data_IF_047963058573
#
_entry.id   IF_047963058573
#
_cell.length_a   1.000
_cell.length_b   1.000
_cell.length_c   1.000
_cell.angle_alpha   90.00
_cell.angle_beta   90.00
_cell.angle_gamma   90.00
#
_symmetry.space_group_name_H-M   'P 1'
#
loop_
_entity.id
_entity.type
_entity.pdbx_description
1 polymer ?
#
# COMPACT_ATOMS: atom_id res chain seq x y z
N UNK A 1 10.52 -40.24 -44.97
CA UNK A 1 9.76 -39.63 -44.68
C UNK A 1 9.39 -39.39 -43.67
N UNK A 2 9.19 -37.80 -43.90
CA UNK A 2 9.13 -36.84 -42.82
C UNK A 2 7.34 -36.58 -42.37
N UNK A 3 7.24 -36.35 -41.44
CA UNK A 3 5.92 -35.72 -40.37
C UNK A 3 6.13 -34.86 -39.59
N UNK A 4 5.94 -33.88 -40.15
CA UNK A 4 5.79 -32.22 -39.50
C UNK A 4 4.62 -31.99 -38.90
N UNK A 5 4.16 -32.31 -37.25
CA UNK A 5 3.44 -31.79 -36.60
C UNK A 5 3.29 -30.32 -36.12
N UNK A 6 2.95 -29.48 -36.82
CA UNK A 6 2.89 -28.28 -36.13
C UNK A 6 2.04 -28.01 -34.89
N UNK A 7 2.39 -27.18 -34.16
CA UNK A 7 1.28 -26.57 -33.12
C UNK A 7 1.22 -25.08 -33.29
N UNK A 8 0.13 -24.66 -33.37
CA UNK A 8 -0.48 -23.46 -33.64
C UNK A 8 -1.08 -23.13 -32.35
N UNK A 9 -0.53 -22.68 -31.39
CA UNK A 9 -1.33 -21.79 -30.27
C UNK A 9 -1.49 -20.38 -30.85
N UNK A 10 -2.98 -20.36 -30.88
CA UNK A 10 -3.30 -19.16 -31.32
C UNK A 10 -3.44 -18.19 -30.00
N UNK A 11 -2.76 -17.08 -29.62
CA UNK A 11 -3.00 -16.32 -28.18
C UNK A 11 -4.40 -15.52 -28.39
N UNK A 12 -5.24 -15.45 -28.21
CA UNK A 12 -6.37 -14.26 -27.69
C UNK A 12 -5.85 -13.54 -27.06
N UNK A 13 -5.42 -12.18 -27.98
CA UNK A 13 -5.20 -11.10 -27.34
C UNK A 13 -6.79 -10.30 -27.12
N UNK A 14 -6.66 -9.95 -25.47
CA UNK A 14 -7.93 -9.47 -25.20
C UNK A 14 -7.72 -8.20 -25.59
N UNK A 15 -9.16 -7.30 -26.76
CA UNK A 15 -9.48 -6.76 -27.25
C UNK A 15 -8.75 -5.12 -26.20
N UNK A 16 -8.33 -4.51 -26.37
CA UNK A 16 -8.01 -2.86 -25.69
C UNK A 16 -9.23 -2.27 -26.96
N UNK A 17 -10.08 -1.67 -26.68
CA UNK A 17 -10.56 -0.69 -27.31
C UNK A 17 -9.70 0.62 -27.35
N UNK A 18 -9.12 0.87 -28.41
CA UNK A 18 -8.54 1.84 -29.26
C UNK A 18 -9.43 3.58 -28.92
N UNK A 19 -9.07 4.55 -28.50
CA UNK A 19 -9.97 5.43 -28.48
C UNK A 19 -9.77 6.69 -29.64
N UNK A 20 -10.18 7.51 -30.63
CA UNK A 20 -9.94 7.89 -31.81
C UNK A 20 -9.10 9.16 -31.41
N UNK A 21 -8.20 9.65 -32.43
CA UNK A 21 -6.87 10.97 -31.82
C UNK A 21 -7.88 12.36 -31.63
N UNK A 22 -7.89 12.97 -30.57
CA UNK A 22 -7.15 13.92 -30.52
C UNK A 22 -6.15 14.92 -30.40
N UNK A 23 -6.19 15.86 -30.80
CA UNK A 23 -5.13 17.04 -30.99
C UNK A 23 -4.22 17.18 -29.80
N UNK A 24 -3.14 16.47 -29.85
CA UNK A 24 -2.10 16.45 -28.86
C UNK A 24 -1.20 17.73 -28.66
N UNK A 25 -1.62 18.33 -27.62
CA UNK A 25 -0.70 19.25 -27.19
C UNK A 25 0.60 19.19 -26.29
N UNK A 26 1.43 19.53 -26.57
CA UNK A 26 3.01 18.93 -26.19
C UNK A 26 3.25 20.00 -25.23
N UNK A 27 2.77 19.78 -23.70
CA UNK A 27 3.10 20.60 -23.52
C UNK A 27 4.46 19.98 -22.71
N UNK A 28 5.67 21.76 -22.21
CA UNK A 28 7.15 21.21 -21.92
C UNK A 28 7.16 21.00 -20.58
N UNK A 29 8.04 19.78 -20.33
CA UNK A 29 8.03 19.53 -18.88
C UNK A 29 8.12 20.43 -17.78
N UNK A 30 8.54 21.42 -18.04
CA UNK A 30 8.82 22.69 -16.76
C UNK A 30 7.24 22.81 -16.13
N UNK A 31 6.20 23.00 -17.53
CA UNK A 31 4.85 23.34 -17.08
C UNK A 31 3.86 21.98 -16.36
N UNK A 32 4.19 21.09 -16.99
CA UNK A 32 3.89 19.66 -16.29
C UNK A 32 4.62 19.76 -14.83
N UNK A 33 5.45 20.15 -14.75
CA UNK A 33 5.90 19.93 -13.26
C UNK A 33 5.52 20.91 -12.47
N UNK A 34 5.12 22.05 -13.03
CA UNK A 34 4.38 23.70 -12.66
C UNK A 34 3.29 23.48 -12.19
N UNK A 35 2.44 22.66 -13.21
CA UNK A 35 0.85 22.54 -12.91
C UNK A 35 0.60 21.37 -11.61
N UNK A 36 1.44 20.30 -11.44
CA UNK A 36 1.73 19.58 -10.28
C UNK A 36 2.15 20.09 -9.30
N UNK A 37 2.95 20.94 -9.08
CA UNK A 37 3.22 21.51 -7.54
C UNK A 37 2.58 22.49 -7.30
N UNK A 38 1.50 22.88 -8.45
CA UNK A 38 0.63 24.23 -7.78
C UNK A 38 -0.80 23.36 -7.40
N UNK A 39 -1.01 21.67 -8.12
CA UNK A 39 -2.24 20.90 -7.61
C UNK A 39 -1.69 21.07 -6.07
N UNK A 40 -0.35 20.19 -5.83
CA UNK A 40 0.07 19.97 -4.67
C UNK A 40 -0.11 20.32 -3.80
N UNK A 41 0.02 22.21 -3.54
CA UNK A 41 -0.51 22.87 -2.87
C UNK A 41 -1.82 23.21 -2.11
N UNK A 42 -2.98 22.70 -2.90
CA UNK A 42 -4.12 22.92 -2.69
C UNK A 42 -4.99 20.98 -2.14
N UNK A 43 -4.91 20.84 -1.10
CA UNK A 43 -4.83 19.44 -0.57
C UNK A 43 -6.15 19.23 -1.44
N UNK A 44 -7.46 19.67 -1.11
CA UNK A 44 -8.62 19.17 -1.71
C UNK A 44 -8.53 18.78 -3.59
N UNK A 45 -7.66 20.03 -4.02
CA UNK A 45 -7.79 19.57 -5.30
C UNK A 45 -6.62 18.42 -5.81
N UNK A 46 -5.73 18.73 -5.11
CA UNK A 46 -4.68 17.44 -5.30
C UNK A 46 -5.37 15.39 -4.92
N UNK A 47 -5.91 15.45 -4.10
CA UNK A 47 -6.37 14.67 -3.41
C UNK A 47 -7.82 14.00 -3.54
N UNK A 48 -8.11 14.57 -4.57
CA UNK A 48 -9.59 14.12 -5.27
C UNK A 48 -9.25 13.09 -6.93
N UNK A 49 -10.73 12.75 -6.90
CA UNK A 49 -10.12 12.48 -8.58
C UNK A 49 -10.25 13.53 -9.99
N UNK A 50 -10.31 14.87 -9.84
CA UNK A 50 -10.25 15.71 -10.12
C UNK A 50 -8.44 15.35 -10.71
N UNK A 51 -7.57 15.69 -9.33
CA UNK A 51 -6.25 15.85 -9.04
C UNK A 51 -5.52 14.64 -10.07
N UNK A 52 -6.04 13.50 -10.00
CA UNK A 52 -5.81 11.83 -10.16
C UNK A 52 -5.88 12.19 -12.27
N UNK A 53 -6.79 12.58 -12.36
CA UNK A 53 -7.25 12.55 -14.47
C UNK A 53 -6.37 13.75 -14.80
N UNK A 54 -5.83 14.88 -14.02
CA UNK A 54 -5.56 16.28 -14.47
C UNK A 54 -3.60 15.83 -14.47
N UNK A 55 -3.15 14.89 -13.55
CA UNK A 55 -1.96 14.23 -13.60
C UNK A 55 -1.81 13.39 -14.24
N UNK A 56 -3.24 11.77 -14.69
CA UNK A 56 -2.63 10.98 -15.31
C UNK A 56 -2.44 11.78 -16.65
N UNK A 57 -3.38 12.56 -17.24
CA UNK A 57 -3.40 12.90 -18.40
C UNK A 57 -2.10 13.68 -18.95
N UNK A 58 -1.48 14.61 -18.28
CA UNK A 58 -0.39 15.77 -18.17
C UNK A 58 0.88 14.54 -18.34
N UNK A 59 0.81 13.76 -17.36
CA UNK A 59 2.16 12.91 -17.01
C UNK A 59 2.15 11.83 -18.09
N UNK A 60 1.25 11.40 -19.09
CA UNK A 60 1.28 10.67 -20.17
C UNK A 60 1.56 9.12 -19.62
N UNK A 61 0.69 8.47 -18.03
CA UNK A 61 1.07 7.14 -17.82
C UNK A 61 1.11 6.07 -18.51
N UNK A 62 2.00 5.94 -18.65
CA UNK A 62 2.88 4.45 -19.67
C UNK A 62 2.24 3.10 -18.72
N UNK A 63 1.96 2.07 -19.96
CA UNK A 63 1.32 0.84 -19.71
C UNK A 63 2.55 -0.12 -18.50
N UNK A 64 1.87 -0.17 -17.07
CA UNK A 64 2.87 -0.91 -16.79
C UNK A 64 3.19 -2.30 -17.04
N UNK A 65 4.10 -2.44 -16.53
CA UNK A 65 4.93 -4.02 -17.35
C UNK A 65 4.28 -5.24 -16.61
N UNK A 66 4.38 -6.36 -17.04
CA UNK A 66 3.76 -7.15 -16.86
C UNK A 66 5.17 -7.52 -15.45
N UNK A 67 3.86 -8.84 -14.25
CA UNK A 67 4.37 -9.08 -12.99
C UNK A 67 4.36 -10.69 -12.98
N UNK A 68 4.80 -11.30 -14.53
CA UNK A 68 4.82 -13.13 -15.10
C UNK A 68 5.55 -13.45 -13.34
N UNK A 69 5.08 -14.43 -12.86
CA UNK A 69 5.80 -14.92 -11.74
C UNK A 69 6.14 -14.85 -10.27
N UNK A 70 6.19 -12.92 -10.45
CA UNK A 70 5.72 -12.08 -9.32
C UNK A 70 4.80 -12.82 -8.04
N UNK A 71 5.25 -13.07 -6.89
CA UNK A 71 4.54 -13.09 -5.89
C UNK A 71 4.05 -11.48 -4.95
N UNK A 72 3.05 -11.66 -5.01
CA UNK A 72 2.39 -10.01 -4.23
C UNK A 72 1.40 -10.62 -3.11
N UNK A 73 1.46 -10.39 -2.05
CA UNK A 73 0.96 -10.20 -0.78
C UNK A 73 0.20 -8.75 -0.19
N UNK A 74 -1.31 -9.08 -0.50
CA UNK A 74 -1.91 -7.90 -0.47
C UNK A 74 -3.01 -8.17 0.67
N UNK A 75 -2.79 -7.43 1.79
CA UNK A 75 -3.33 -7.18 3.23
C UNK A 75 -4.36 -5.93 3.05
N UNK A 76 -5.57 -6.70 3.89
CA UNK A 76 -7.20 -6.10 3.39
C UNK A 76 -7.72 -6.29 1.92
N UNK A 77 -7.27 -7.36 1.38
CA UNK A 77 -7.51 -7.33 -0.25
C UNK A 77 -8.90 -7.21 -0.53
N UNK A 78 -9.96 -7.74 0.09
CA UNK A 78 -11.29 -7.89 -0.24
C UNK A 78 -12.25 -7.03 -0.12
N UNK A 79 -11.72 -5.77 -0.04
CA UNK A 79 -12.64 -4.81 -0.78
C UNK A 79 -11.92 -3.50 -0.82
N UNK A 80 -12.11 -2.09 -1.37
CA UNK A 80 -11.54 -0.95 -1.36
C UNK A 80 -10.34 -0.73 -2.08
N UNK A 81 -9.63 -0.18 -1.66
CA UNK A 81 -8.02 0.26 -2.50
C UNK A 81 -7.58 -1.77 -2.78
N UNK A 82 -7.68 -2.33 -1.56
CA UNK A 82 -6.51 -3.46 -1.23
C UNK A 82 -7.27 -4.80 -2.62
N UNK A 83 -8.47 -4.67 -2.34
CA UNK A 83 -8.73 -5.66 -3.94
C UNK A 83 -8.61 -4.58 -5.07
N UNK A 84 -9.22 -3.29 -5.61
CA UNK A 84 -8.36 -2.61 -6.71
C UNK A 84 -6.93 -2.88 -6.91
N UNK A 85 -6.06 -3.08 -5.64
CA UNK A 85 -4.73 -3.36 -6.36
C UNK A 85 -4.78 -4.69 -6.44
N UNK A 86 -5.08 -5.47 -6.25
CA UNK A 86 -5.13 -7.13 -6.07
C UNK A 86 -5.93 -7.74 -7.04
N UNK A 87 -6.75 -7.35 -7.93
CA UNK A 87 -7.44 -7.21 -9.14
C UNK A 87 -6.47 -6.53 -10.10
N UNK A 88 -5.72 -5.50 -9.57
CA UNK A 88 -4.84 -5.18 -10.90
C UNK A 88 -3.64 -5.81 -11.07
N UNK A 89 -2.73 -6.64 -9.78
CA UNK A 89 -1.64 -6.96 -9.97
C UNK A 89 -2.30 -8.22 -10.85
N UNK A 90 -3.36 -9.37 -10.55
CA UNK A 90 -4.13 -10.39 -11.19
C UNK A 90 -3.52 -9.99 -12.70
N UNK A 91 -4.43 -9.01 -13.01
CA UNK A 91 -4.28 -8.44 -14.35
C UNK A 91 -2.75 -8.19 -15.15
N UNK A 92 -1.74 -8.04 -14.16
CA UNK A 92 -0.39 -7.71 -14.29
C UNK A 92 0.18 -9.12 -14.76
N UNK A 93 -0.84 -10.56 -14.08
CA UNK A 93 -0.39 -11.68 -14.25
C UNK A 93 0.29 -12.30 -13.38
N UNK A 94 0.57 -11.11 -12.15
CA UNK A 94 1.28 -11.55 -10.79
C UNK A 94 0.53 -13.02 -10.22
N UNK A 95 0.91 -13.58 -9.18
CA UNK A 95 0.74 -14.54 -8.01
C UNK A 95 0.14 -13.47 -6.72
N UNK A 96 -1.15 -13.63 -6.54
CA UNK A 96 -1.93 -12.71 -5.79
C UNK A 96 -1.90 -13.50 -4.13
N UNK A 97 -1.31 -12.98 -3.44
CA UNK A 97 -2.57 -13.79 -1.79
C UNK A 97 -3.34 -12.26 -1.42
N UNK A 98 -4.47 -12.53 -1.24
CA UNK A 98 -5.38 -11.97 -0.68
C UNK A 98 -5.24 -12.39 1.24
N UNK A 99 -4.41 -11.46 2.20
CA UNK A 99 -4.34 -11.47 2.73
C UNK A 99 -6.00 -10.98 3.93
N UNK A 100 -6.66 -12.11 4.05
CA UNK A 100 -8.03 -11.15 4.71
C UNK A 100 -8.13 -11.53 6.06
N UNK A 101 -8.92 -11.24 6.90
CA UNK A 101 -9.75 -11.53 8.06
C UNK A 101 -10.68 -12.68 7.89
N UNK A 102 -11.57 -12.26 7.60
CA UNK A 102 -12.99 -12.99 7.04
C UNK A 102 -12.62 -13.53 5.82
N UNK A 103 -12.70 -15.27 5.61
CA UNK A 103 -12.49 -15.86 4.91
C UNK A 103 -13.54 -15.83 3.52
N UNK A 104 -14.87 -16.05 3.59
CA UNK A 104 -15.86 -15.65 3.31
C UNK A 104 -16.07 -14.40 1.88
N UNK A 105 -15.19 -13.24 2.86
CA UNK A 105 -15.15 -12.35 1.86
C UNK A 105 -13.82 -12.00 1.07
N UNK A 106 -12.91 -12.97 1.51
CA UNK A 106 -11.84 -13.17 1.06
C UNK A 106 -12.31 -14.53 -0.41
N UNK A 107 -13.24 -15.19 -0.22
CA UNK A 107 -13.64 -16.09 -1.73
C UNK A 107 -14.63 -15.42 -2.24
N UNK A 108 -15.17 -14.61 -1.96
CA UNK A 108 -16.17 -13.25 -2.93
C UNK A 108 -14.82 -12.57 -3.58
N UNK A 109 -14.11 -12.30 -2.77
CA UNK A 109 -13.09 -11.44 -3.26
C UNK A 109 -12.34 -11.80 -4.99
N UNK A 110 -12.02 -13.52 -4.07
CA UNK A 110 -10.95 -14.04 -5.24
C UNK A 110 -12.22 -14.49 -6.60
N UNK A 111 -13.47 -15.05 -6.35
CA UNK A 111 -14.52 -15.28 -7.14
C UNK A 111 -14.49 -13.94 -8.03
N UNK A 112 -14.43 -12.89 -7.45
CA UNK A 112 -14.90 -11.57 -8.80
C UNK A 112 -13.56 -11.47 -9.24
N UNK A 113 -11.75 -11.16 -8.75
CA UNK A 113 -11.37 -11.25 -9.82
C UNK A 113 -10.72 -12.36 -10.55
N UNK A 114 -11.13 -13.86 -10.39
CA UNK A 114 -11.34 -14.69 -11.16
C UNK A 114 -11.73 -14.41 -12.54
N UNK A 115 -13.18 -14.27 -12.25
CA UNK A 115 -14.22 -13.74 -13.03
C UNK A 115 -14.30 -12.63 -14.24
N UNK A 116 -13.30 -11.90 -13.83
CA UNK A 116 -12.65 -10.37 -14.73
C UNK A 116 -10.76 -11.25 -15.25
N UNK A 117 -10.39 -11.62 -14.72
CA UNK A 117 -9.33 -12.28 -15.30
C UNK A 117 -9.16 -14.23 -15.04
N UNK A 118 -9.65 -14.70 -16.19
CA UNK A 118 -9.40 -16.18 -15.82
C UNK A 118 -8.50 -16.84 -15.63
N UNK A 119 -7.58 -16.12 -15.97
CA UNK A 119 -6.02 -16.95 -16.22
C UNK A 119 -5.37 -16.66 -14.68
N UNK A 120 -6.00 -15.30 -13.56
CA UNK A 120 -5.14 -15.23 -12.88
C UNK A 120 -4.58 -16.12 -11.11
N UNK A 121 -3.84 -16.35 -11.13
CA UNK A 121 -3.10 -17.25 -9.79
C UNK A 121 -3.32 -15.98 -8.41
N UNK A 122 -4.68 -16.73 -7.70
CA UNK A 122 -5.45 -15.70 -6.99
C UNK A 122 -5.01 -16.81 -5.64
N UNK A 123 -4.50 -16.85 -4.10
CA UNK A 123 -4.87 -17.43 -3.31
C UNK A 123 -5.52 -16.83 -1.99
N UNK A 124 -5.85 -17.44 -1.12
CA UNK A 124 -6.44 -16.58 -0.07
C UNK A 124 -5.52 -16.80 1.26
N UNK A 125 -5.09 -15.92 2.25
CA UNK A 125 -4.52 -16.02 2.55
C UNK A 125 -5.39 -15.64 4.49
N UNK A 126 -5.72 -16.21 5.09
CA UNK A 126 -6.31 -15.72 6.50
C UNK A 126 -5.66 -15.40 7.36
N UNK A 127 -5.61 -14.14 7.94
CA UNK A 127 -4.98 -13.35 8.55
C UNK A 127 -5.45 -12.28 9.03
N UNK A 128 -5.50 -12.11 10.82
CA UNK A 128 -6.09 -10.86 11.09
C UNK A 128 -4.58 -9.79 11.53
N UNK A 129 -4.30 -9.21 10.92
CA UNK A 129 -2.85 -8.23 10.83
C UNK A 129 -2.83 -7.65 12.13
N UNK A 130 -4.07 -7.45 13.57
CA UNK A 130 -3.85 -6.72 14.59
C UNK A 130 -3.31 -7.88 15.78
N UNK A 131 -4.03 -9.01 15.16
CA UNK A 131 -3.19 -10.46 16.12
C UNK A 131 -2.09 -10.71 15.32
N UNK A 132 -1.39 -10.56 16.88
CA UNK A 132 0.12 -11.24 16.58
C UNK A 132 0.53 -12.46 16.71
N UNK A 133 -0.44 -13.28 17.24
CA UNK A 133 -0.53 -14.51 17.21
C UNK A 133 -0.82 -15.23 15.97
N UNK A 134 -1.67 -14.54 15.26
CA UNK A 134 -2.36 -15.17 13.67
C UNK A 134 -1.15 -14.18 12.66
N UNK A 135 -0.57 -13.10 12.89
CA UNK A 135 0.77 -12.84 12.11
C UNK A 135 2.02 -13.95 11.90
N UNK A 136 2.61 -14.55 13.56
CA UNK A 136 3.21 -15.31 13.45
C UNK A 136 3.29 -16.80 12.76
N UNK A 137 2.03 -17.03 13.26
CA UNK A 137 1.68 -18.63 12.27
C UNK A 137 1.16 -18.69 10.94
N UNK A 138 0.92 -17.24 10.41
CA UNK A 138 1.29 -16.76 9.12
C UNK A 138 2.24 -16.78 8.45
N UNK A 139 3.19 -15.86 8.87
CA UNK A 139 4.53 -15.66 8.51
C UNK A 139 4.74 -16.65 8.12
N UNK A 140 5.19 -17.81 9.24
CA UNK A 140 5.94 -19.15 9.52
C UNK A 140 5.32 -20.42 8.05
N UNK A 141 3.68 -20.25 8.41
CA UNK A 141 3.09 -21.07 7.40
C UNK A 141 3.65 -20.64 5.60
N UNK A 142 3.48 -19.09 5.24
CA UNK A 142 3.72 -18.79 4.48
C UNK A 142 5.38 -18.75 4.11
N UNK A 143 6.33 -19.28 4.98
CA UNK A 143 7.80 -18.98 4.60
C UNK A 143 7.66 -21.00 4.29
N UNK A 144 7.38 -21.51 4.70
CA UNK A 144 7.53 -22.94 4.71
C UNK A 144 7.00 -23.46 3.29
N UNK A 145 5.77 -22.77 2.87
CA UNK A 145 4.97 -22.71 0.82
C UNK A 145 6.09 -22.16 0.20
N UNK A 146 6.51 -21.15 0.13
CA UNK A 146 6.99 -20.32 -0.75
C UNK A 146 8.44 -19.46 -0.60
N UNK A 147 9.36 -19.98 -1.46
CA UNK A 147 10.58 -19.74 -1.23
C UNK A 147 11.29 -18.15 -1.22
N UNK A 148 10.25 -17.10 -2.15
CA UNK A 148 10.59 -16.21 -1.98
C UNK A 148 9.22 -15.41 -2.02
N UNK A 149 9.03 -13.92 -1.83
CA UNK A 149 7.79 -12.77 -1.89
C UNK A 149 8.82 -11.37 -2.48
N UNK A 150 7.92 -10.91 -3.53
CA UNK A 150 8.42 -9.96 -4.40
C UNK A 150 7.52 -8.87 -3.81
N UNK A 151 6.72 -8.71 -3.71
CA UNK A 151 5.63 -7.35 -2.96
C UNK A 151 4.97 -7.35 -1.42
N UNK A 152 4.94 -6.91 -0.80
CA UNK A 152 4.05 -6.86 -0.08
C UNK A 152 3.30 -5.33 0.21
N UNK A 153 1.52 -5.55 -0.01
CA UNK A 153 1.06 -4.40 0.24
C UNK A 153 0.77 -4.01 1.38
N UNK A 154 1.31 -3.00 2.70
CA UNK A 154 0.49 -3.14 3.72
C UNK A 154 -0.63 -2.07 3.43
N UNK A 155 -1.80 -2.39 3.28
CA UNK A 155 -3.04 -1.69 3.15
C UNK A 155 -4.26 -2.05 3.97
N UNK A 156 -4.10 -3.09 4.85
CA UNK A 156 -5.29 -3.28 5.85
C UNK A 156 -5.43 -2.02 6.45
N UNK A 157 -6.65 -2.12 7.18
CA UNK A 157 -6.31 -1.30 8.81
C UNK A 157 -8.02 -0.35 8.83
N UNK A 158 -8.65 0.28 9.50
CA UNK A 158 -9.65 0.71 9.60
C UNK A 158 -9.17 2.20 10.84
N UNK A 159 -10.53 2.85 10.39
CA UNK A 159 -10.43 4.28 11.50
C UNK A 159 -11.63 3.71 12.63
N UNK A 160 -11.19 3.72 13.49
CA UNK A 160 -12.00 3.27 14.90
C UNK A 160 -12.32 4.66 15.90
N UNK A 161 -13.57 4.29 15.77
CA UNK A 161 -14.56 5.83 17.30
C UNK A 161 -14.01 5.67 18.44
N UNK A 162 -13.51 3.99 18.87
CA UNK A 162 -13.82 4.18 20.07
C UNK A 162 -11.98 2.86 20.43
N UNK A 163 -11.73 3.59 21.45
CA UNK A 163 -10.46 2.94 22.06
C UNK A 163 -10.36 1.36 22.20
N UNK A 164 -10.36 0.40 22.02
CA UNK A 164 -9.91 -0.81 22.40
C UNK A 164 -8.95 -1.17 21.88
N UNK A 165 -8.48 -2.37 22.66
CA UNK A 165 -7.35 -3.33 22.61
C UNK A 165 -7.21 -4.29 22.18
N UNK A 166 -5.93 -5.22 21.60
CA UNK A 166 -5.83 -6.46 21.14
C UNK A 166 -5.78 -7.61 22.71
N UNK A 167 -5.19 -8.70 22.49
CA UNK A 167 -5.20 -9.35 22.75
C UNK A 167 -3.61 -8.92 23.41
N UNK A 168 -2.73 -8.80 22.97
CA UNK A 168 -1.35 -8.49 23.18
C UNK A 168 -1.85 -6.98 24.27
N UNK A 169 -2.60 -6.34 24.28
CA UNK A 169 -2.60 -5.22 25.16
C UNK A 169 -2.02 -4.14 24.13
N UNK A 170 -2.49 -4.14 22.93
CA UNK A 170 -2.41 -2.94 21.70
C UNK A 170 -3.34 -2.28 21.82
N UNK A 171 -3.47 -0.56 21.65
CA UNK A 171 -4.60 -0.25 21.01
C UNK A 171 -4.73 -0.39 19.50
N UNK A 172 -5.81 -1.07 18.88
CA UNK A 172 -6.54 -1.76 17.84
C UNK A 172 -5.42 -1.03 16.74
N UNK A 173 -6.06 0.45 16.48
CA UNK A 173 -5.42 1.65 15.22
C UNK A 173 -4.10 1.10 15.01
N UNK A 174 -3.24 1.36 16.07
CA UNK A 174 -1.71 1.11 16.15
C UNK A 174 -1.33 -0.59 16.12
N UNK A 175 -2.29 -1.13 16.10
CA UNK A 175 -1.71 -2.37 15.84
C UNK A 175 -2.21 -3.01 14.53
N UNK A 176 -3.12 -2.83 14.09
CA UNK A 176 -3.48 -3.37 12.62
C UNK A 176 -2.90 -2.16 11.59
N UNK A 177 -2.65 -0.53 11.48
CA UNK A 177 -2.12 -0.06 10.82
C UNK A 177 -0.54 -0.04 11.09
N UNK A 178 0.38 -0.33 12.17
CA UNK A 178 1.39 -0.53 12.43
C UNK A 178 2.32 -1.99 13.12
N UNK A 179 2.05 -1.99 14.09
CA UNK A 179 2.55 -3.28 15.24
C UNK A 179 2.43 -4.69 13.89
N UNK A 180 1.51 -4.76 13.52
CA UNK A 180 1.56 -6.27 12.98
C UNK A 180 1.66 -6.18 11.55
N UNK A 181 1.57 -5.24 10.79
CA UNK A 181 2.49 -4.63 9.41
C UNK A 181 3.89 -4.91 9.75
N UNK A 182 4.54 -4.64 10.79
CA UNK A 182 6.24 -4.21 11.19
C UNK A 182 6.41 -5.69 11.30
N UNK A 183 5.25 -6.59 12.56
CA UNK A 183 6.47 -7.97 12.55
C UNK A 183 5.76 -8.58 11.14
N UNK A 184 4.63 -8.34 10.34
CA UNK A 184 4.86 -9.18 9.40
C UNK A 184 6.13 -8.93 8.39
N UNK A 185 6.37 -8.01 8.19
CA UNK A 185 7.26 -7.35 7.12
C UNK A 185 8.72 -8.37 7.97
N UNK A 186 8.80 -7.95 9.24
CA UNK A 186 10.15 -8.59 10.15
C UNK A 186 9.90 -10.17 9.92
N UNK A 187 9.43 -11.06 10.12
CA UNK A 187 9.34 -12.32 9.87
C UNK A 187 9.25 -13.12 8.26
N UNK A 188 8.63 -12.05 7.54
CA UNK A 188 8.88 -12.67 6.33
C UNK A 188 10.07 -11.93 5.31
N UNK A 189 11.06 -11.02 5.75
CA UNK A 189 12.20 -10.33 5.52
C UNK A 189 13.38 -11.58 4.99
N UNK A 190 13.48 -12.35 5.51
CA UNK A 190 14.15 -13.30 4.75
C UNK A 190 13.51 -14.15 3.06
N UNK A 191 12.44 -14.06 2.75
CA UNK A 191 11.83 -14.24 2.26
C UNK A 191 11.84 -13.03 0.88
N UNK A 192 11.63 -12.33 1.31
CA UNK A 192 12.05 -10.23 0.60
C UNK A 192 13.31 -10.55 0.34
N UNK A 193 13.84 -10.58 0.50
CA UNK A 193 15.65 -10.59 0.83
C UNK A 193 15.96 -11.59 -0.35
N UNK A 194 15.27 -12.91 -0.97
CA UNK A 194 15.47 -13.41 -1.60
C UNK A 194 14.84 -13.32 -2.99
N UNK A 195 14.19 -12.41 -3.27
CA UNK A 195 14.13 -11.81 -4.39
C UNK A 195 14.89 -10.81 -4.53
N UNK A 196 15.09 -10.71 -6.24
CA UNK A 196 15.95 -9.91 -6.59
C UNK A 196 15.55 -8.07 -6.55
N UNK A 197 14.63 -8.21 -6.55
CA UNK A 197 13.95 -6.08 -6.66
C UNK A 197 12.38 -6.61 -5.49
N UNK A 198 12.74 -6.82 -4.19
CA UNK A 198 11.55 -6.71 -3.71
C UNK A 198 10.89 -5.18 -3.01
N UNK A 199 9.83 -5.05 -2.99
CA UNK A 199 8.88 -3.88 -2.00
C UNK A 199 7.78 -4.17 -1.96
N UNK A 200 8.47 -3.47 -0.70
CA UNK A 200 7.56 -3.27 0.69
C UNK A 200 6.88 -1.76 0.54
N UNK A 201 5.48 -2.09 0.57
CA UNK A 201 4.67 -0.94 -0.31
C UNK A 201 3.53 -0.51 0.62
N UNK A 202 3.77 0.48 1.86
CA UNK A 202 2.50 1.14 2.87
C UNK A 202 1.87 2.13 2.56
N UNK A 203 0.24 1.54 1.93
CA UNK A 203 -0.78 2.86 2.29
C UNK A 203 -0.63 3.87 3.36
N UNK A 204 -0.16 4.77 3.00
CA UNK A 204 -0.94 5.82 4.54
C UNK A 204 -1.89 6.50 4.31
N UNK A 205 -2.00 7.85 4.53
CA UNK A 205 -2.84 8.78 4.49
C UNK A 205 -2.67 10.25 4.38
N UNK A 206 -3.38 10.96 3.94
CA UNK A 206 -3.04 12.55 3.70
C UNK A 206 -3.49 12.95 5.12
N UNK A 207 -3.99 12.24 6.15
CA UNK A 207 -4.20 12.34 7.81
C UNK A 207 -3.19 12.63 8.66
N UNK A 208 -1.71 11.41 7.99
CA UNK A 208 -0.25 11.99 8.39
C UNK A 208 -0.35 13.13 8.54
N UNK A 209 -0.51 14.29 7.59
CA UNK A 209 -0.01 15.78 7.91
C UNK A 209 -0.62 16.61 8.81
N UNK A 210 -1.57 16.12 9.30
CA UNK A 210 -2.54 16.62 10.49
C UNK A 210 -1.80 15.87 12.10
N UNK A 211 -1.03 15.38 12.17
CA UNK A 211 -0.32 14.67 13.28
C UNK A 211 1.21 14.45 13.71
N UNK A 212 1.72 15.09 14.46
CA UNK A 212 3.14 14.23 14.42
C UNK A 212 3.03 13.28 15.75
N UNK A 213 4.31 12.40 15.66
CA UNK A 213 4.74 11.81 16.44
C UNK A 213 4.49 11.89 18.11
N UNK A 214 4.05 11.16 18.66
CA UNK A 214 3.84 11.20 20.12
C UNK A 214 4.04 10.15 20.42
N UNK A 215 5.84 9.87 21.01
CA UNK A 215 6.11 8.53 21.54
C UNK A 215 5.61 8.60 22.70
N UNK A 216 5.35 9.72 23.62
CA UNK A 216 4.92 9.79 25.13
C UNK A 216 3.26 9.23 25.58
N UNK A 217 2.59 9.20 24.28
CA UNK A 217 1.06 8.90 23.94
C UNK A 217 0.93 7.90 22.70
N UNK A 218 2.05 7.39 22.23
CA UNK A 218 1.77 6.40 21.05
C UNK A 218 0.53 5.31 21.04
N UNK A 219 -0.27 4.56 21.95
CA UNK A 219 -1.41 3.70 21.95
C UNK A 219 -2.24 5.16 22.60
N UNK A 220 -3.09 5.99 22.70
CA UNK A 220 -4.10 6.62 22.59
C UNK A 220 -4.24 6.83 24.01
N UNK A 221 -3.76 6.58 25.15
CA UNK A 221 -4.09 6.12 26.51
C UNK A 221 -3.99 7.26 27.36
N UNK A 222 -3.69 8.23 26.99
CA UNK A 222 -3.53 9.55 27.47
C UNK A 222 -4.74 10.64 27.15
N UNK A 223 -5.85 10.37 27.89
CA UNK A 223 -6.52 11.70 27.58
C UNK A 223 -7.76 11.14 27.27
N UNK A 224 -8.94 11.94 26.66
CA UNK A 224 -9.94 11.44 25.40
C UNK A 224 -9.42 10.85 24.53
N UNK A 225 -9.93 9.67 23.99
CA UNK A 225 -9.88 8.99 22.88
C UNK A 225 -10.79 9.45 21.77
N UNK A 226 -9.82 10.07 21.07
CA UNK A 226 -10.02 10.48 19.30
C UNK A 226 -9.34 9.75 18.09
N UNK A 227 -10.43 8.52 17.91
CA UNK A 227 -10.36 7.71 16.78
C UNK A 227 -9.42 8.27 15.73
N UNK A 228 -9.74 9.54 15.08
CA UNK A 228 -9.37 10.31 13.93
C UNK A 228 -7.80 10.73 14.29
N UNK A 229 -7.41 11.18 15.36
CA UNK A 229 -6.40 11.64 15.89
C UNK A 229 -4.90 10.36 16.07
N UNK A 230 -5.78 9.37 16.75
CA UNK A 230 -5.10 8.00 16.70
C UNK A 230 -4.92 7.67 15.17
N UNK A 231 -5.66 6.97 14.67
CA UNK A 231 -5.56 7.01 12.94
C UNK A 231 -4.72 7.96 12.26
N UNK A 232 -4.69 9.34 12.39
CA UNK A 232 -3.36 10.07 11.65
C UNK A 232 -1.89 9.90 12.37
N UNK A 233 -1.94 9.65 13.62
CA UNK A 233 -0.71 9.17 14.07
C UNK A 233 -0.24 7.72 13.76
N UNK A 234 -1.19 7.06 14.00
CA UNK A 234 -0.82 5.36 12.99
C UNK A 234 -0.20 5.81 11.78
N UNK A 235 -1.08 6.68 10.73
CA UNK A 235 -0.53 6.59 9.54
C UNK A 235 1.49 7.72 9.31
N UNK A 236 1.12 8.58 10.29
CA UNK A 236 2.33 9.41 10.33
C UNK A 236 3.74 8.26 11.14
N UNK A 237 3.31 7.22 12.19
CA UNK A 237 4.06 6.23 12.44
C UNK A 237 4.51 5.16 10.95
N UNK A 238 3.90 4.78 10.18
CA UNK A 238 3.64 4.11 9.14
C UNK A 238 4.82 5.08 8.30
N UNK A 239 4.89 6.00 7.83
CA UNK A 239 5.88 7.26 7.03
C UNK A 239 7.32 6.68 7.68
N UNK A 240 7.34 7.34 9.12
CA UNK A 240 8.48 6.79 9.93
C UNK A 240 9.13 5.82 9.99
N UNK A 241 8.49 4.66 9.53
CA UNK A 241 8.67 3.41 9.62
C UNK A 241 9.63 2.77 8.68
N UNK A 242 8.56 3.86 7.38
CA UNK A 242 8.87 3.30 6.00
C UNK A 242 10.18 4.11 5.72
N UNK A 243 10.51 5.24 6.26
CA UNK A 243 11.83 5.67 6.17
C UNK A 243 12.98 5.03 6.97
N UNK A 244 12.80 4.49 8.12
CA UNK A 244 13.90 3.77 8.84
C UNK A 244 14.21 2.57 8.16
N UNK A 245 13.16 1.88 7.41
CA UNK A 245 13.38 0.49 6.76
C UNK A 245 13.90 0.78 5.30
N UNK A 246 13.70 1.50 5.02
CA UNK A 246 14.53 2.33 3.65
C UNK A 246 16.29 2.12 4.26
N UNK A 247 16.71 2.84 4.99
CA UNK A 247 17.83 2.85 5.59
C UNK A 247 18.49 1.90 5.76
N UNK A 248 17.78 1.04 6.60
CA UNK A 248 18.17 -0.09 7.40
C UNK A 248 18.82 -1.50 6.06
N UNK A 249 17.83 -1.40 5.32
CA UNK A 249 18.14 -2.09 4.06
C UNK A 249 18.99 -1.21 2.73
N UNK A 250 19.29 -0.39 3.35
CA UNK A 250 20.36 0.20 1.63
C UNK A 250 21.32 -0.47 0.86
N UNK A 251 21.52 -1.41 1.61
CA UNK A 251 22.44 -2.75 1.08
C UNK A 251 22.21 -3.83 1.03
N UNK A 252 20.32 -4.03 0.93
CA UNK A 252 19.79 -5.21 0.31
C UNK A 252 19.09 -5.32 -0.92
N UNK A 253 18.28 -5.81 -1.23
CA UNK A 253 17.05 -6.17 -2.85
C UNK A 253 16.01 -5.89 -2.38
N UNK A 254 15.47 -5.31 -0.74
CA UNK A 254 14.60 -5.09 -0.68
C UNK A 254 14.03 -3.28 -0.78
N UNK A 255 13.34 -2.64 -0.92
CA UNK A 255 13.26 -1.43 -1.07
C UNK A 255 11.94 -1.18 -0.45
N UNK A 256 11.36 0.08 0.53
CA UNK A 256 10.44 0.31 0.95
C UNK A 256 9.79 1.61 0.43
N UNK A 257 8.88 1.59 0.36
CA UNK A 257 7.49 3.24 -0.06
C UNK A 257 6.46 3.59 0.76
N UNK A 258 6.34 4.31 0.99
CA UNK A 258 5.01 4.85 1.44
C UNK A 258 4.30 5.70 0.40
N UNK A 259 2.77 5.05 0.21
CA UNK A 259 1.98 6.20 -0.80
C UNK A 259 0.63 6.32 0.29
N UNK A 260 0.21 7.63 -0.62
CA UNK A 260 -1.30 7.88 -0.13
C UNK A 260 -2.34 7.61 -1.23
N UNK A 261 -3.34 7.70 -1.22
CA UNK A 261 -4.12 7.51 -2.17
C UNK A 261 -5.14 8.55 -2.55
N UNK A 262 -5.12 9.75 -2.52
CA UNK A 262 -6.24 10.82 -2.59
C UNK A 262 -7.21 10.57 -1.71
N UNK A 263 -8.03 10.64 -2.04
CA UNK A 263 -9.56 10.63 -0.99
C UNK A 263 -10.37 9.76 -1.77
N UNK A 264 -10.26 8.33 -1.65
CA UNK A 264 -10.89 7.24 -1.93
C UNK A 264 -12.15 6.83 -1.31
N UNK A 265 -12.85 6.35 -2.27
CA UNK A 265 -14.51 6.21 -1.99
C UNK A 265 -14.46 4.50 -1.41
N UNK A 266 -14.34 4.24 -0.66
CA UNK A 266 -14.25 3.06 -0.07
C UNK A 266 -15.05 2.86 1.01
N UNK A 267 -15.33 1.66 1.35
CA UNK A 267 -16.77 0.59 2.34
C UNK A 267 -16.10 1.29 3.52
N UNK A 268 -14.45 1.85 3.80
CA UNK A 268 -14.17 1.97 5.65
C UNK A 268 -14.63 3.42 5.06
N UNK A 269 -14.47 4.24 4.21
CA UNK A 269 -14.38 5.73 4.34
C UNK A 269 -15.93 6.06 4.18
N UNK A 270 -17.09 4.81 3.85
CA UNK A 270 -18.08 5.40 3.82
C UNK A 270 -18.68 5.34 5.41
N UNK A 271 -18.33 3.86 6.36
CA UNK A 271 -18.30 3.55 7.61
C UNK A 271 -17.86 5.20 8.43
N UNK A 272 -16.90 4.73 8.35
CA UNK A 272 -16.05 5.66 9.60
C UNK A 272 -16.46 7.43 9.39
N UNK A 273 -16.56 8.34 7.97
CA UNK A 273 -16.67 9.43 7.78
C UNK A 273 -17.73 9.81 6.83
N UNK A 274 -18.90 9.24 7.07
CA UNK A 274 -20.14 9.47 6.60
C UNK A 274 -20.75 10.94 6.01
N UNK A 275 -20.63 12.02 6.75
CA UNK A 275 -20.72 13.74 6.73
C UNK A 275 -19.22 13.67 5.28
N UNK A 276 -18.46 13.32 5.68
CA UNK A 276 -17.19 13.60 4.60
C UNK A 276 -17.72 13.47 3.41
N UNK A 277 -17.97 11.77 3.32
CA UNK A 277 -18.62 11.11 1.96
C UNK A 277 -19.76 11.79 1.67
N UNK A 278 -20.57 12.37 2.21
CA UNK A 278 -21.77 12.82 1.74
C UNK A 278 -21.44 14.17 1.28
N UNK A 279 -20.17 15.45 1.95
CA UNK A 279 -20.32 16.68 0.73
C UNK A 279 -18.89 16.28 0.13
N UNK A 280 -18.02 15.11 -0.03
CA UNK A 280 -17.01 15.34 -1.20
C UNK A 280 -17.18 14.10 -2.22
N UNK A 281 -18.45 13.57 -2.17
CA UNK A 281 -18.76 12.13 -2.58
C UNK A 281 -18.24 12.24 -4.43
N UNK A 282 -19.41 13.13 -5.36
CA UNK A 282 -18.51 13.19 -6.80
C UNK A 282 -17.55 13.54 -6.73
N UNK A 283 -16.49 14.34 -5.77
CA UNK A 283 -14.92 14.07 -6.30
C UNK A 283 -14.05 13.48 -5.63
N UNK A 284 -14.55 12.01 -5.08
CA UNK A 284 -13.38 11.34 -4.49
C UNK A 284 -13.05 10.34 -5.72
N UNK A 285 -12.43 9.50 -5.77
CA UNK A 285 -11.34 9.27 -6.00
C UNK A 285 -12.32 7.47 -6.18
N UNK A 286 -12.14 6.73 -7.25
CA UNK A 286 -12.38 5.09 -7.33
C UNK A 286 -11.57 4.59 -6.45
N UNK A 287 -11.75 3.77 -5.85
CA UNK A 287 -10.69 2.24 -5.29
C UNK A 287 -9.58 2.40 -6.72
N UNK A 288 -9.83 2.30 -7.35
CA UNK A 288 -8.90 1.80 -8.35
C UNK A 288 -7.80 3.13 -9.00
N UNK A 289 -8.44 4.21 -8.85
CA UNK A 289 -7.58 5.25 -8.65
C UNK A 289 -6.51 5.24 -7.65
N UNK A 290 -7.38 5.22 -6.41
CA UNK A 290 -6.42 4.90 -4.85
C UNK A 290 -5.67 3.76 -4.98
N UNK A 291 -5.64 2.98 -5.77
CA UNK A 291 -4.50 1.93 -5.87
C UNK A 291 -3.80 1.74 -6.78
N UNK A 292 -3.60 3.00 -7.97
CA UNK A 292 -2.72 3.07 -8.80
C UNK A 292 -1.36 3.21 -8.59
N UNK A 293 -0.92 4.23 -7.67
CA UNK A 293 0.17 4.58 -7.05
C UNK A 293 0.89 3.23 -6.62
N UNK A 294 0.02 2.60 -6.00
CA UNK A 294 0.50 1.38 -5.01
C UNK A 294 0.81 0.31 -6.09
N UNK A 295 -0.08 0.07 -7.45
CA UNK A 295 0.87 -0.68 -8.19
C UNK A 295 1.67 -0.64 -8.93
N UNK A 296 2.03 0.94 -9.48
CA UNK A 296 3.25 1.60 -10.29
C UNK A 296 4.13 1.09 -8.98
N UNK A 297 3.82 1.46 -8.16
CA UNK A 297 5.46 1.62 -7.13
C UNK A 297 6.03 -0.25 -7.08
N UNK A 298 4.55 -1.19 -7.49
CA UNK A 298 5.38 -2.33 -7.17
C UNK A 298 6.11 -2.97 -8.76
N UNK A 299 5.34 -2.40 -9.50
CA UNK A 299 5.07 -2.82 -10.54
C UNK A 299 6.25 -2.20 -11.84
N UNK A 300 6.68 -0.89 -11.67
CA UNK A 300 7.58 0.29 -12.49
C UNK A 300 9.05 0.20 -12.66
N UNK A 301 9.78 -0.87 -13.16
CA UNK A 301 11.41 -0.76 -12.54
C UNK A 301 12.00 0.70 -12.50
N UNK A 302 11.68 1.89 -13.05
CA UNK A 302 12.18 3.40 -12.78
C UNK A 302 11.96 3.76 -11.20
N UNK A 303 11.04 2.94 -10.57
CA UNK A 303 11.11 3.27 -9.00
C UNK A 303 12.46 3.20 -8.50
N UNK A 304 12.82 4.30 -7.43
CA UNK A 304 14.25 4.04 -7.17
C UNK A 304 14.19 2.92 -6.60
N UNK A 305 15.55 2.35 -6.04
CA UNK A 305 16.00 1.30 -5.60
C UNK A 305 15.88 1.85 -3.90
N UNK A 306 16.24 3.15 -4.10
CA UNK A 306 16.23 4.03 -2.18
C UNK A 306 15.15 4.34 -2.06
N UNK A 307 14.58 3.07 -1.10
CA UNK A 307 13.21 3.91 -0.65
C UNK A 307 12.99 4.64 0.44
N UNK A 308 12.15 4.92 1.59
CA UNK A 308 12.03 5.91 2.04
C UNK A 308 11.18 7.17 1.39
N UNK A 309 10.58 6.58 0.81
CA UNK A 309 10.06 7.92 0.09
C UNK A 309 8.50 8.08 0.01
N UNK A 310 7.30 8.94 -0.09
CA UNK A 310 6.20 8.96 -0.17
C UNK A 310 5.70 9.44 -1.49
N UNK A 311 4.49 8.56 -1.66
CA UNK A 311 4.08 9.06 -2.76
C UNK A 311 2.90 9.07 -3.43
N UNK A 312 2.43 10.10 -3.78
CA UNK A 312 0.86 10.16 -4.60
C UNK A 312 1.13 9.95 -6.18
N UNK A 313 0.41 9.73 -6.75
CA UNK A 313 -0.31 10.15 -8.43
C UNK A 313 1.56 9.60 -8.94
N UNK A 314 2.35 8.56 -8.66
CA UNK A 314 3.08 8.41 -9.32
C UNK A 314 4.02 8.88 -9.05
N UNK A 315 4.27 10.15 -8.39
CA UNK A 315 5.42 11.72 -7.96
C UNK A 315 5.83 11.52 -6.36
N UNK A 316 6.96 11.08 -6.17
CA UNK A 316 7.46 11.66 -4.76
C UNK A 316 6.81 12.94 -4.08
N UNK A 317 6.13 13.29 -3.01
CA UNK A 317 5.94 14.31 -1.99
C UNK A 317 6.48 14.50 -0.43
N UNK A 318 6.20 15.61 -0.01
CA UNK A 318 6.85 15.67 1.09
C UNK A 318 5.81 15.02 2.26
N UNK A 319 7.08 14.47 2.94
CA UNK A 319 6.48 13.92 4.27
C UNK A 319 5.85 15.02 5.35
N UNK A 320 5.83 16.03 4.89
CA UNK A 320 5.30 16.70 6.70
C UNK A 320 4.96 18.33 5.28
N UNK A 321 4.23 19.14 5.99
CA UNK A 321 3.52 20.20 5.02
C UNK A 321 3.71 21.06 6.32
N UNK A 322 3.71 20.50 8.13
CA UNK A 322 3.65 21.94 8.80
C UNK A 322 4.78 21.21 9.74
N UNK A 323 5.24 22.71 10.37
CA UNK A 323 7.17 22.18 10.43
C UNK A 323 6.57 21.55 11.78
N UNK A 324 5.70 21.72 12.42
CA UNK A 324 5.32 20.64 14.30
C UNK A 324 5.58 19.66 13.60
N UNK A 325 5.13 18.89 12.60
CA UNK A 325 5.38 17.30 12.40
C UNK A 325 6.16 16.68 11.33
N UNK A 326 7.21 17.61 11.47
CA UNK A 326 8.87 17.50 11.13
C UNK A 326 9.89 15.97 12.29
N UNK A 327 9.60 15.24 12.18
CA UNK A 327 10.84 14.48 13.04
C UNK A 327 11.91 14.55 12.79
N UNK A 328 13.12 14.57 13.80
CA UNK A 328 14.52 14.09 13.26
C UNK A 328 14.69 12.77 13.43
N UNK A 329 15.76 12.20 12.98
CA UNK A 329 16.14 10.97 12.97
C UNK A 329 16.02 9.93 14.23
N UNK A 330 16.49 10.96 15.19
CA UNK A 330 16.54 10.22 16.30
C UNK A 330 14.73 9.70 16.85
N UNK A 331 14.24 10.56 16.43
CA UNK A 331 12.38 9.89 16.60
C UNK A 331 12.14 9.08 15.72
N UNK A 332 12.42 8.89 14.39
CA UNK A 332 12.82 7.49 13.56
C UNK A 332 13.19 6.50 14.06
N UNK A 333 14.35 6.71 14.79
CA UNK A 333 14.77 5.36 15.73
C UNK A 333 14.31 4.76 16.96
N UNK A 334 14.00 5.36 17.31
CA UNK A 334 12.59 5.31 18.75
C UNK A 334 11.72 4.85 18.53
N UNK A 335 10.93 5.45 17.82
CA UNK A 335 9.43 4.76 16.94
C UNK A 335 9.78 3.62 16.27
N UNK A 336 10.84 2.85 15.85
CA UNK A 336 11.08 2.01 15.41
C UNK A 336 11.67 0.80 16.70
N UNK A 337 12.48 1.32 17.52
CA UNK A 337 12.67 0.53 18.66
C UNK A 337 11.14 0.12 19.41
N UNK A 338 10.36 1.47 19.48
CA UNK A 338 9.45 0.73 20.30
C UNK A 338 8.22 0.01 20.03
N UNK A 339 8.26 0.20 18.71
CA UNK A 339 7.52 -0.62 17.37
C UNK A 339 8.07 -2.29 17.56
N UNK A 340 9.36 -2.45 17.53
CA UNK A 340 9.78 -3.85 17.69
C UNK A 340 9.09 -4.35 18.98
N UNK A 341 9.60 -3.37 20.24
CA UNK A 341 9.63 -4.20 21.36
C UNK A 341 7.99 -4.51 21.55
N UNK A 342 6.81 -3.44 20.82
CA UNK A 342 5.41 -3.57 21.17
C UNK A 342 5.51 -5.13 20.33
N UNK A 343 5.92 -5.42 19.23
CA UNK A 343 5.95 -6.82 18.21
C UNK A 343 6.77 -7.57 19.26
N UNK A 344 7.09 -7.81 19.87
CA UNK A 344 7.73 -9.11 20.60
C UNK A 344 8.81 -9.38 19.35
N UNK A 345 9.32 -8.74 18.53
CA UNK A 345 10.36 -9.75 17.21
C UNK A 345 11.63 -9.61 18.39
N UNK A 346 12.15 -11.04 18.03
CA UNK A 346 13.40 -11.03 18.85
C UNK A 346 14.42 -11.22 17.95
N UNK A 347 14.38 -11.42 16.68
CA UNK A 347 14.96 -11.56 15.51
C UNK A 347 16.15 -10.64 15.18
N UNK A 348 17.26 -10.59 14.42
CA UNK A 348 18.00 -10.02 14.31
C UNK A 348 17.47 -9.07 12.85
N UNK A 349 17.55 -8.07 12.67
CA UNK A 349 16.88 -7.14 12.02
C UNK A 349 18.07 -6.55 10.98
N UNK A 350 17.89 -5.89 9.33
CA UNK A 350 18.95 -5.47 8.87
C UNK A 350 19.71 -3.67 10.14
N UNK A 351 20.62 -4.06 10.36
CA UNK A 351 21.19 -2.29 11.01
C UNK A 351 21.02 -2.42 12.15
N UNK A 352 20.88 -3.70 13.04
CA UNK A 352 21.17 -4.10 14.35
C UNK A 352 22.94 -4.00 14.55
#
# INVERSE_FOLDING_TARGET
MAATVGDARAGRSCCICGRPGGVRWVMGSHLRNFVDDALDTTVVLSFTNVGFRVRERLQRWDQLPLLLGRRVLVTGANSGIGFAAAQRFAQLGAVVHLAVRDRARGDDARGRIVAACPDAEVEIEQIDVSDLSAVRSFAASFASRYPSLDVILHNAGALLHERTETADGIETTLASHVVGPFLLTSLLLPRLTASTDARVITVTSGGMYSAGLSMQNLQSDQGEYNGTQAYARAKRTQMLLTEEWAQRTESTTVSFHAMHPGWADTPGVAVALPRFRRVVGPFLRTPAQGADTAVWLAADPTVPALGGALWLDRRRRKTHKLRRTKEGDRHRADAFAEIRRLSGHVGTLPGD
#
